data_IF_733800739926
#
_entry.id   IF_733800739926
#
_cell.length_a   1.000
_cell.length_b   1.000
_cell.length_c   1.000
_cell.angle_alpha   90.00
_cell.angle_beta   90.00
_cell.angle_gamma   90.00
#
_symmetry.space_group_name_H-M   'P 1'
#
loop_
_entity.id
_entity.type
_entity.pdbx_description
1 polymer ?
#
# COMPACT_ATOMS: atom_id res chain seq x y z
N UNK A 1 -16.90 -3.98 14.85
CA UNK A 1 -16.84 -4.40 13.53
C UNK A 1 -18.44 -4.26 13.25
N UNK A 2 -17.99 -2.65 12.33
CA UNK A 2 -19.21 -2.30 11.28
C UNK A 2 -19.80 -3.28 10.43
N UNK A 3 -21.05 -3.67 11.02
CA UNK A 3 -21.87 -4.42 9.99
C UNK A 3 -21.88 -3.88 8.14
N UNK A 4 -21.30 -4.45 7.57
CA UNK A 4 -21.33 -4.25 6.41
C UNK A 4 -22.62 -4.34 5.63
N UNK A 5 -23.07 -3.35 5.84
CA UNK A 5 -24.91 -3.21 5.11
C UNK A 5 -24.94 -3.08 3.55
N UNK A 6 -25.26 -3.98 3.42
CA UNK A 6 -25.53 -3.53 1.64
C UNK A 6 -26.91 -2.90 1.15
N UNK A 7 -26.71 -2.03 0.77
CA UNK A 7 -28.09 -1.05 0.57
C UNK A 7 -29.15 -1.66 -0.12
N UNK A 8 -28.66 -2.18 -1.58
CA UNK A 8 -29.70 -2.80 -2.47
C UNK A 8 -29.15 -4.27 -2.79
N UNK A 9 -30.09 -4.50 -3.64
CA UNK A 9 -29.35 -6.21 -4.08
C UNK A 9 -28.79 -6.17 -4.97
N UNK A 10 -28.71 -5.09 -5.59
CA UNK A 10 -27.29 -4.69 -6.73
C UNK A 10 -26.12 -4.49 -6.11
N UNK A 11 -26.02 -4.34 -4.74
CA UNK A 11 -24.74 -3.99 -3.96
C UNK A 11 -24.11 -5.47 -3.86
N UNK A 12 -25.01 -5.69 -3.21
CA UNK A 12 -24.67 -7.35 -3.07
C UNK A 12 -24.67 -7.77 -4.21
N UNK A 13 -24.90 -7.65 -5.31
CA UNK A 13 -24.74 -8.59 -6.68
C UNK A 13 -23.29 -8.38 -7.04
N UNK A 14 -22.93 -7.41 -6.69
CA UNK A 14 -21.62 -6.75 -7.18
C UNK A 14 -20.53 -6.71 -6.21
N UNK A 15 -20.65 -6.99 -4.85
CA UNK A 15 -19.93 -7.68 -4.35
C UNK A 15 -19.78 -9.46 -4.21
N UNK A 16 -20.49 -10.07 -5.34
CA UNK A 16 -20.20 -11.09 -5.21
C UNK A 16 -19.29 -11.45 -6.28
N UNK A 17 -19.19 -10.83 -7.42
CA UNK A 17 -18.57 -10.24 -8.63
C UNK A 17 -16.97 -10.99 -8.38
N UNK A 18 -16.91 -12.14 -9.38
CA UNK A 18 -15.35 -12.52 -9.54
C UNK A 18 -14.58 -11.75 -10.22
N UNK A 19 -13.30 -11.42 -9.26
CA UNK A 19 -12.57 -10.45 -9.63
C UNK A 19 -11.30 -11.13 -10.03
N UNK A 20 -10.18 -10.83 -11.06
CA UNK A 20 -8.97 -10.95 -11.50
C UNK A 20 -8.15 -9.89 -10.80
N UNK A 21 -6.78 -9.88 -9.84
CA UNK A 21 -6.05 -8.74 -10.07
C UNK A 21 -4.70 -9.58 -9.28
N UNK A 22 -3.82 -8.32 -9.82
CA UNK A 22 -2.88 -8.39 -8.98
C UNK A 22 -1.96 -8.17 -7.96
N UNK A 23 -1.10 -8.42 -6.75
CA UNK A 23 -0.45 -8.27 -5.51
C UNK A 23 0.80 -7.61 -6.15
N UNK A 24 1.19 -6.56 -5.14
CA UNK A 24 2.25 -5.93 -4.53
C UNK A 24 2.90 -4.83 -5.50
N UNK A 25 3.24 -5.80 -6.86
CA UNK A 25 4.36 -5.15 -7.56
C UNK A 25 3.62 -4.83 -8.57
N UNK A 26 3.40 -3.69 -9.46
CA UNK A 26 3.09 -3.56 -10.79
C UNK A 26 4.06 -3.83 -11.43
N UNK A 27 3.67 -4.30 -12.56
CA UNK A 27 4.64 -4.99 -14.17
C UNK A 27 4.33 -4.44 -15.56
N UNK A 28 5.06 -3.66 -15.62
CA UNK A 28 4.31 -3.16 -17.13
C UNK A 28 4.45 -4.46 -17.95
N UNK A 29 2.83 -4.09 -18.83
CA UNK A 29 2.95 -5.39 -19.94
C UNK A 29 3.36 -5.66 -20.96
N UNK A 30 4.46 -4.54 -21.43
CA UNK A 30 5.52 -4.87 -22.56
C UNK A 30 6.69 -4.75 -21.61
N UNK A 31 7.05 -6.36 -21.84
CA UNK A 31 8.57 -6.95 -21.12
C UNK A 31 9.43 -7.11 -21.78
N UNK A 32 9.08 -6.24 -23.36
CA UNK A 32 10.48 -6.55 -24.00
C UNK A 32 11.24 -5.11 -23.98
N UNK A 33 10.86 -4.13 -23.40
CA UNK A 33 11.78 -3.04 -23.01
C UNK A 33 12.64 -3.28 -22.46
N UNK A 34 13.70 -1.94 -22.56
CA UNK A 34 15.16 -2.38 -21.95
C UNK A 34 15.22 -2.39 -20.45
N UNK A 35 15.47 -2.75 -19.49
CA UNK A 35 15.19 -2.80 -18.20
C UNK A 35 15.26 -1.53 -17.58
N UNK A 36 15.96 -0.74 -17.52
CA UNK A 36 16.32 1.35 -17.34
C UNK A 36 14.74 1.11 -17.57
N UNK A 37 14.10 1.28 -19.10
CA UNK A 37 12.92 1.82 -19.73
C UNK A 37 12.21 0.98 -18.67
N UNK A 38 11.61 -0.32 -18.17
CA UNK A 38 10.62 -0.58 -17.26
C UNK A 38 10.86 -0.51 -15.86
N UNK A 39 12.15 0.07 -15.50
CA UNK A 39 12.17 0.94 -14.30
C UNK A 39 11.39 2.18 -13.92
N UNK A 40 11.39 2.64 -15.12
CA UNK A 40 10.95 4.10 -15.40
C UNK A 40 9.87 4.40 -15.22
N UNK A 41 8.61 3.22 -16.43
CA UNK A 41 7.68 3.01 -16.57
C UNK A 41 6.73 2.57 -15.26
N UNK A 42 7.69 1.54 -14.54
CA UNK A 42 6.87 1.18 -13.39
C UNK A 42 7.18 2.19 -11.80
N UNK A 43 8.18 3.00 -11.70
CA UNK A 43 8.16 3.49 -10.71
C UNK A 43 6.97 4.29 -10.00
N UNK A 44 6.72 5.26 -10.95
CA UNK A 44 5.11 5.65 -10.44
C UNK A 44 4.11 5.30 -9.93
N UNK A 45 3.95 3.41 -10.34
CA UNK A 45 2.86 2.94 -9.52
C UNK A 45 3.68 1.73 -9.10
N UNK A 46 4.70 1.96 -8.80
CA UNK A 46 5.39 1.26 -7.13
C UNK A 46 6.09 1.60 -6.51
N UNK A 47 5.74 1.24 -5.35
CA UNK A 47 5.89 1.39 -3.63
C UNK A 47 8.08 1.60 -3.68
N UNK A 48 8.25 2.39 -2.27
CA UNK A 48 9.65 2.18 -2.72
C UNK A 48 9.77 1.79 -1.42
N UNK A 49 10.79 1.46 -0.60
CA UNK A 49 11.22 0.57 0.35
C UNK A 49 12.94 1.00 0.60
N UNK A 50 12.88 0.56 2.08
CA UNK A 50 13.81 0.84 2.82
C UNK A 50 14.13 -0.28 3.94
N UNK A 51 15.38 -0.50 4.71
CA UNK A 51 15.71 -1.28 5.54
C UNK A 51 15.90 -0.76 6.84
N UNK A 52 15.78 -1.47 8.02
CA UNK A 52 16.74 -0.87 9.29
C UNK A 52 17.85 -0.60 9.30
N UNK A 53 18.84 -1.98 8.73
CA UNK A 53 20.17 -1.31 8.80
C UNK A 53 20.82 0.19 8.17
N UNK A 54 19.83 0.78 7.02
CA UNK A 54 19.78 1.27 5.94
C UNK A 54 19.87 2.38 7.14
N UNK A 55 18.78 2.83 7.76
CA UNK A 55 17.82 3.62 8.53
C UNK A 55 19.34 3.72 9.61
N UNK A 56 19.66 3.01 10.29
CA UNK A 56 20.82 2.95 11.81
C UNK A 56 21.95 3.01 11.39
N UNK A 57 22.71 3.35 10.31
CA UNK A 57 23.45 3.75 9.56
C UNK A 57 23.76 5.25 9.59
N UNK A 58 22.37 5.52 9.00
CA UNK A 58 22.45 7.06 9.26
C UNK A 58 22.48 7.97 10.17
N UNK A 59 22.60 9.52 10.02
CA UNK A 59 21.61 10.15 11.10
C UNK A 59 20.53 10.19 11.09
N UNK A 60 20.11 10.93 12.70
CA UNK A 60 18.68 10.70 12.59
C UNK A 60 17.86 11.72 11.55
N UNK A 61 18.21 12.61 11.16
CA UNK A 61 17.64 13.68 10.23
C UNK A 61 17.29 13.42 9.11
N UNK A 62 18.50 12.69 8.54
CA UNK A 62 19.10 11.85 7.16
C UNK A 62 17.87 10.76 6.98
N UNK A 63 18.16 9.75 7.70
CA UNK A 63 17.27 8.76 8.19
C UNK A 63 15.28 9.21 7.94
N UNK A 64 15.03 10.03 9.40
CA UNK A 64 13.65 10.46 8.90
C UNK A 64 13.22 10.96 7.48
N UNK A 65 13.96 12.30 7.09
CA UNK A 65 13.59 12.84 5.73
C UNK A 65 13.70 11.21 4.65
N UNK A 66 14.43 10.26 4.97
CA UNK A 66 14.13 9.67 3.86
C UNK A 66 12.51 8.39 3.93
N UNK A 67 12.19 8.65 5.53
CA UNK A 67 10.92 7.97 5.36
C UNK A 67 9.68 8.81 5.06
N UNK A 68 10.15 9.91 5.66
CA UNK A 68 9.06 11.32 4.83
C UNK A 68 8.98 10.87 3.18
N UNK A 69 10.20 11.13 2.37
CA UNK A 69 10.31 10.89 0.84
C UNK A 69 9.75 9.12 0.33
N UNK A 70 9.79 8.59 1.15
CA UNK A 70 9.00 7.50 0.71
C UNK A 70 7.77 7.52 1.03
N UNK A 71 7.10 7.86 2.19
CA UNK A 71 5.73 7.86 2.43
C UNK A 71 5.05 8.91 1.64
N UNK A 72 5.61 10.08 0.57
CA UNK A 72 4.77 10.57 -0.31
C UNK A 72 4.96 10.06 -1.36
N UNK A 73 6.16 9.50 -1.59
CA UNK A 73 6.28 8.39 -2.74
C UNK A 73 4.90 7.52 -2.67
N UNK A 74 5.08 6.72 -1.63
CA UNK A 74 4.38 5.61 -1.87
C UNK A 74 2.74 5.66 -1.46
N UNK A 75 2.40 6.94 -0.94
CA UNK A 75 0.70 7.50 -1.14
C UNK A 75 0.67 8.07 -2.10
N UNK A 76 1.52 8.71 -3.23
CA UNK A 76 0.76 8.68 -4.66
C UNK A 76 1.23 7.77 -5.40
N UNK A 77 2.03 7.01 -5.39
CA UNK A 77 2.25 5.50 -6.48
C UNK A 77 0.68 4.74 -5.90
N UNK A 78 0.38 4.61 -4.74
CA UNK A 78 -0.73 3.93 -4.51
C UNK A 78 -2.12 4.73 -5.28
N UNK A 79 -2.25 5.50 -5.12
CA UNK A 79 -3.27 5.97 -5.83
C UNK A 79 -3.27 6.18 -7.34
N UNK A 80 -2.31 6.74 -7.78
CA UNK A 80 -1.93 5.95 -9.61
C UNK A 80 -2.04 4.73 -10.03
N UNK A 81 -1.80 3.80 -8.72
CA UNK A 81 -1.91 2.57 -9.03
C UNK A 81 -3.30 1.85 -8.80
N UNK A 82 -4.17 2.48 -8.03
CA UNK A 82 -5.89 2.29 -8.24
C UNK A 82 -6.70 3.10 -9.35
N UNK A 83 -6.05 4.67 -9.73
CA UNK A 83 -6.02 4.77 -10.75
C UNK A 83 -6.09 3.79 -12.36
N UNK A 84 -4.82 3.46 -12.56
CA UNK A 84 -4.38 2.50 -13.66
C UNK A 84 -5.40 1.34 -13.43
N UNK A 85 -5.74 0.54 -12.48
CA UNK A 85 -6.27 -0.82 -12.36
C UNK A 85 -7.96 -0.10 -12.55
N UNK A 86 -8.63 1.11 -12.20
CA UNK A 86 -9.44 1.85 -12.10
C UNK A 86 -9.86 1.86 -13.95
N UNK A 87 -8.71 2.10 -14.84
CA UNK A 87 -8.90 1.92 -15.93
C UNK A 87 -9.03 0.72 -16.94
N UNK A 88 -9.37 -0.14 -16.25
CA UNK A 88 -9.31 -1.83 -16.85
C UNK A 88 -10.81 -2.34 -16.47
N UNK A 89 -10.82 -2.92 -17.77
CA UNK A 89 -12.48 -3.96 -17.49
C UNK A 89 -12.85 -4.30 -16.27
N UNK A 90 -13.83 -4.21 -15.84
CA UNK A 90 -14.91 -4.26 -14.23
C UNK A 90 -13.83 -5.59 -13.40
N UNK A 91 -14.08 -6.51 -14.63
CA UNK A 91 -13.68 -8.20 -14.13
C UNK A 91 -11.74 -7.99 -13.72
N UNK A 92 -11.11 -7.22 -13.74
CA UNK A 92 -9.91 -6.89 -13.75
C UNK A 92 -9.48 -5.87 -12.49
N UNK A 93 -10.30 -5.39 -11.55
CA UNK A 93 -10.45 -4.12 -10.99
C UNK A 93 -10.60 -4.32 -9.39
N UNK A 94 -9.15 -5.47 -9.41
CA UNK A 94 -8.65 -5.83 -8.05
C UNK A 94 -7.49 -5.70 -8.16
N UNK A 95 -6.70 -5.07 -6.78
CA UNK A 95 -5.42 -4.74 -6.39
C UNK A 95 -5.27 -4.91 -4.97
N UNK A 96 -4.02 -5.63 -4.86
CA UNK A 96 -3.56 -5.56 -2.86
C UNK A 96 -2.84 -4.54 -3.41
N UNK A 97 -2.35 -3.60 -2.68
CA UNK A 97 -1.03 -3.20 -1.71
C UNK A 97 -0.27 -4.00 -0.91
N UNK A 98 1.26 -3.70 -0.93
CA UNK A 98 1.92 -4.23 0.31
C UNK A 98 1.81 -3.71 0.95
N UNK A 99 2.67 -4.52 2.15
CA UNK A 99 2.93 -4.19 3.43
C UNK A 99 3.59 -2.46 3.33
N UNK A 100 4.71 -2.32 2.58
CA UNK A 100 5.76 -1.55 2.13
C UNK A 100 5.59 -0.04 2.12
N UNK A 101 3.91 0.17 1.97
CA UNK A 101 3.09 1.38 2.05
C UNK A 101 4.08 1.95 3.59
N UNK A 102 4.42 1.75 4.37
CA UNK A 102 4.70 2.32 5.41
C UNK A 102 6.21 1.35 5.81
N UNK A 103 7.08 1.15 5.37
CA UNK A 103 8.43 0.90 5.70
C UNK A 103 9.03 0.62 7.07
N UNK A 104 8.77 -0.22 7.40
CA UNK A 104 9.60 -0.25 9.15
C UNK A 104 9.11 0.28 9.93
N UNK A 105 7.40 0.51 10.19
CA UNK A 105 6.62 1.06 10.74
C UNK A 105 6.28 0.12 11.88
N UNK A 106 6.20 -1.22 11.90
CA UNK A 106 6.20 -1.97 12.88
C UNK A 106 7.80 -2.40 14.15
N UNK A 107 8.80 -1.55 13.65
CA UNK A 107 9.79 -1.96 14.02
C UNK A 107 10.28 -0.99 14.95
N UNK A 108 10.51 -1.36 16.35
CA UNK A 108 10.18 -0.89 17.41
C UNK A 108 11.34 1.19 17.43
N UNK A 109 12.77 0.50 16.88
CA UNK A 109 13.45 1.69 16.73
C UNK A 109 12.97 2.94 15.63
N UNK A 110 11.84 2.45 14.80
CA UNK A 110 11.70 3.62 14.00
C UNK A 110 9.72 3.91 14.20
N UNK A 111 8.98 3.33 15.02
CA UNK A 111 7.53 3.35 15.60
C UNK A 111 7.86 4.97 15.82
N UNK A 112 8.27 5.31 16.33
CA UNK A 112 8.00 6.51 16.80
C UNK A 112 7.88 7.66 15.91
N UNK A 113 8.77 7.49 14.56
CA UNK A 113 8.51 8.09 13.08
C UNK A 113 6.86 7.89 12.53
N UNK A 114 6.91 6.63 12.51
CA UNK A 114 5.46 6.72 12.07
C UNK A 114 4.54 6.94 13.24
N UNK A 115 4.44 7.73 14.27
CA UNK A 115 3.45 8.05 15.42
C UNK A 115 3.39 9.50 15.44
N UNK A 116 4.56 10.23 14.59
CA UNK A 116 4.42 11.73 15.06
C UNK A 116 3.71 12.37 14.23
N UNK A 117 2.42 12.87 14.91
CA UNK A 117 1.46 13.73 14.10
C UNK A 117 0.99 14.33 13.17
N UNK A 118 2.26 14.83 12.66
CA UNK A 118 2.13 15.13 11.11
C UNK A 118 2.17 14.33 10.30
N UNK A 119 3.15 13.07 10.55
CA UNK A 119 3.09 11.70 9.76
C UNK A 119 1.98 11.22 9.48
N UNK A 120 1.55 10.86 10.58
CA UNK A 120 -0.21 10.25 10.50
C UNK A 120 -1.31 11.58 10.24
N UNK A 121 -0.54 12.67 10.27
CA UNK A 121 -2.12 13.37 9.88
C UNK A 121 -2.30 13.29 7.66
N UNK A 122 -0.68 13.43 7.69
CA UNK A 122 -0.17 13.26 6.28
C UNK A 122 -0.69 12.02 5.39
N UNK A 123 -0.85 10.93 6.24
CA UNK A 123 -0.86 9.13 6.16
C UNK A 123 -2.60 9.15 5.62
N UNK A 124 -3.37 9.41 6.56
CA UNK A 124 -4.58 9.73 6.86
C UNK A 124 -5.40 10.71 5.64
N UNK A 125 -4.83 11.61 5.42
CA UNK A 125 -5.48 12.70 4.06
C UNK A 125 -5.09 12.06 2.95
N UNK A 126 -3.63 11.26 2.28
CA UNK A 126 -3.69 10.95 1.29
C UNK A 126 -3.32 9.66 1.00
N UNK A 127 -4.11 8.59 1.91
CA UNK A 127 -4.80 6.98 1.87
C UNK A 127 -5.87 7.42 2.23
N UNK A 128 -6.93 8.36 2.47
CA UNK A 128 -7.96 8.39 2.26
C UNK A 128 -8.52 8.94 0.55
N UNK A 129 -7.70 9.44 0.07
CA UNK A 129 -8.05 9.69 -1.07
C UNK A 129 -7.74 8.58 -1.93
N UNK A 130 -6.48 7.45 -1.58
CA UNK A 130 -6.33 6.22 -2.04
C UNK A 130 -7.77 5.34 -1.98
N UNK A 131 -8.53 5.40 -0.70
CA UNK A 131 -10.00 4.89 -0.72
C UNK A 131 -11.18 5.79 -1.49
N UNK A 132 -11.06 6.76 -1.67
CA UNK A 132 -11.77 7.27 -3.02
C UNK A 132 -12.12 7.03 -3.89
N UNK A 133 -10.58 7.33 -4.63
CA UNK A 133 -10.27 6.64 -5.89
C UNK A 133 -10.77 5.26 -6.00
N UNK A 134 -10.76 4.36 -5.14
CA UNK A 134 -11.06 2.70 -5.32
C UNK A 134 -12.24 2.79 -5.58
N UNK A 135 -13.27 3.33 -4.80
CA UNK A 135 -14.93 3.91 -4.72
C UNK A 135 -15.43 4.16 -5.86
N UNK A 136 -14.64 5.26 -5.80
CA UNK A 136 -15.14 6.64 -7.34
C UNK A 136 -14.93 5.48 -8.66
N UNK A 137 -14.22 4.18 -8.95
CA UNK A 137 -13.82 3.70 -9.98
C UNK A 137 -14.19 2.02 -9.90
N UNK A 138 -14.69 1.68 -9.05
CA UNK A 138 -15.12 0.55 -8.50
C UNK A 138 -14.06 -0.63 -8.71
N UNK A 139 -12.98 -0.33 -7.75
CA UNK A 139 -11.98 -1.23 -7.52
C UNK A 139 -11.74 -1.84 -6.44
N UNK A 140 -11.36 -2.88 -6.27
CA UNK A 140 -11.60 -3.66 -5.06
C UNK A 140 -9.83 -3.51 -5.00
N UNK A 141 -9.85 -2.84 -3.15
CA UNK A 141 -8.68 -2.75 -2.92
C UNK A 141 -8.65 -3.71 -1.57
N UNK A 142 -7.53 -4.39 -1.22
CA UNK A 142 -7.28 -5.12 0.04
C UNK A 142 -5.63 -5.30 -0.44
N UNK A 143 -5.22 -5.68 1.10
CA UNK A 143 -3.89 -5.30 1.67
C UNK A 143 -3.30 -6.88 1.42
N UNK A 144 -1.66 -6.87 1.22
CA UNK A 144 -1.58 -8.28 1.73
C UNK A 144 -0.21 -7.54 3.06
N UNK A 145 0.04 -8.21 3.95
CA UNK A 145 0.50 -8.13 5.26
C UNK A 145 1.97 -8.88 4.57
N UNK A 146 3.05 -8.14 5.07
CA UNK A 146 4.28 -8.37 5.26
C UNK A 146 4.41 -10.00 5.93
N UNK A 147 5.63 -10.57 5.72
CA UNK A 147 6.27 -11.69 6.31
C UNK A 147 6.33 -11.49 8.01
N UNK A 148 6.54 -10.32 8.38
CA UNK A 148 6.59 -10.00 10.01
C UNK A 148 5.02 -10.11 10.75
N UNK A 149 4.25 -10.03 9.88
CA UNK A 149 2.48 -10.05 10.33
C UNK A 149 2.23 -11.33 10.62
N UNK A 150 2.74 -11.57 11.91
CA UNK A 150 2.63 -13.03 12.40
C UNK A 150 1.45 -13.22 13.79
N UNK A 151 0.35 -13.26 13.44
CA UNK A 151 -0.95 -12.79 14.01
C UNK A 151 -1.04 -14.31 15.27
N UNK A 152 -1.03 -15.47 14.24
CA UNK A 152 -1.00 -17.07 15.01
C UNK A 152 0.26 -16.90 15.91
N UNK A 153 1.10 -16.04 16.56
CA UNK A 153 2.07 -16.08 17.50
C UNK A 153 1.86 -16.59 18.78
N UNK A 154 2.74 -17.70 19.23
CA UNK A 154 2.42 -17.83 20.63
C UNK A 154 3.16 -16.83 21.69
N UNK A 155 4.30 -15.99 21.01
CA UNK A 155 4.52 -14.82 21.59
C UNK A 155 3.77 -13.60 21.51
N UNK A 156 2.82 -12.69 22.54
CA UNK A 156 2.35 -11.90 22.63
C UNK A 156 2.14 -10.51 21.78
N UNK A 157 3.41 -9.83 22.26
CA UNK A 157 4.76 -8.84 21.83
C UNK A 157 4.88 -9.13 20.33
N UNK A 158 5.01 -9.93 20.00
CA UNK A 158 4.92 -10.32 18.02
C UNK A 158 3.51 -10.12 17.81
N UNK A 159 2.08 -10.75 18.36
CA UNK A 159 0.80 -10.51 17.97
C UNK A 159 0.60 -9.14 18.20
N UNK A 160 0.70 -8.12 19.03
CA UNK A 160 0.60 -6.94 19.16
C UNK A 160 1.17 -6.06 18.21
N UNK A 161 2.57 -6.55 17.62
CA UNK A 161 3.25 -5.61 16.72
C UNK A 161 2.77 -6.35 15.28
N UNK A 162 2.08 -6.91 15.21
CA UNK A 162 1.54 -7.13 13.96
C UNK A 162 0.27 -7.23 13.35
#
# INVERSE_FOLDING_TARGET
MQDLKFTTAGDYLKSQQKRIGFACKYLHPDQTQKKKVLEELQRPLTEKCTTVAWLNRQTRDVAEERLWDIMVHNAAAAKRLVEYVGSLPPELRMVRLGSNQLPCATESSWMYFWSKPDVVAYCEKHYAKVGEAARALDVRLSMHPGQFTVLASDNDEIVERS
#
